data_IF_076389067164
#
_entry.id   IF_076389067164
#
_cell.length_a   1.000
_cell.length_b   1.000
_cell.length_c   1.000
_cell.angle_alpha   90.00
_cell.angle_beta   90.00
_cell.angle_gamma   90.00
#
_symmetry.space_group_name_H-M   'P 1'
#
loop_
_entity.id
_entity.type
_entity.pdbx_description
1 polymer ?
#
# COMPACT_ATOMS: atom_id res chain seq x y z
N UNK A 1 3.31 5.76 -10.25
CA UNK A 1 2.17 6.24 -9.79
C UNK A 1 2.15 6.32 -8.19
N UNK A 2 2.48 4.93 -7.50
CA UNK A 2 2.77 5.08 -6.43
C UNK A 2 3.75 6.01 -5.73
N UNK A 3 4.92 5.76 -6.37
CA UNK A 3 6.10 6.53 -6.06
C UNK A 3 6.11 7.85 -5.75
N UNK A 4 5.66 8.61 -6.82
CA UNK A 4 5.41 9.96 -7.17
C UNK A 4 4.67 10.50 -6.10
N UNK A 5 3.39 9.97 -5.69
CA UNK A 5 2.34 10.27 -4.59
C UNK A 5 3.48 10.13 -3.44
N UNK A 6 3.81 9.06 -3.27
CA UNK A 6 4.50 8.88 -2.04
C UNK A 6 5.77 10.16 -1.49
N UNK A 7 6.20 10.38 -2.10
CA UNK A 7 7.41 11.51 -2.75
C UNK A 7 6.75 12.86 -2.38
N UNK A 8 5.58 13.24 -2.30
CA UNK A 8 4.60 14.05 -1.90
C UNK A 8 4.18 14.22 -0.64
N UNK A 9 3.92 13.05 0.21
CA UNK A 9 3.41 12.81 1.57
C UNK A 9 4.84 12.87 2.63
N UNK A 10 4.17 13.96 3.35
CA UNK A 10 5.32 13.86 4.81
C UNK A 10 5.94 12.59 4.62
N UNK A 11 7.34 12.46 4.98
CA UNK A 11 8.11 11.59 5.70
C UNK A 11 8.45 10.71 7.00
N UNK A 12 7.31 11.73 7.51
CA UNK A 12 7.24 11.71 9.34
C UNK A 12 5.70 10.81 9.37
N UNK A 13 4.82 10.70 8.70
CA UNK A 13 4.00 10.00 9.22
C UNK A 13 3.58 9.05 8.19
N UNK A 14 2.95 7.45 8.44
CA UNK A 14 2.69 6.27 7.74
C UNK A 14 1.81 6.92 6.63
N UNK A 15 2.04 6.40 5.29
CA UNK A 15 1.35 6.29 4.41
C UNK A 15 0.06 4.63 4.06
N UNK A 16 -1.08 5.22 4.09
CA UNK A 16 -1.91 4.34 4.32
C UNK A 16 -2.07 4.06 2.10
N UNK A 17 -2.25 2.60 2.22
CA UNK A 17 -2.83 2.72 0.73
C UNK A 17 -4.19 1.95 0.65
N UNK A 18 -5.14 2.27 0.34
CA UNK A 18 -6.21 1.77 0.01
C UNK A 18 -6.59 0.94 -0.75
N UNK A 19 -7.46 -0.29 -0.38
CA UNK A 19 -7.86 -1.37 -1.29
C UNK A 19 -6.80 -1.80 -1.98
N UNK A 20 -5.86 -2.38 -1.55
CA UNK A 20 -4.81 -3.24 -2.40
C UNK A 20 -4.57 -4.70 -1.37
N UNK A 21 -4.37 -5.66 -1.76
CA UNK A 21 -4.35 -6.87 -0.91
C UNK A 21 -3.96 -7.79 -2.18
N UNK A 22 -3.52 -7.88 -3.41
CA UNK A 22 -2.97 -8.96 -3.87
C UNK A 22 -1.34 -9.00 -3.64
N UNK A 23 -0.99 -10.11 -3.13
CA UNK A 23 0.19 -10.75 -2.78
C UNK A 23 1.46 -9.75 -3.57
N UNK A 24 1.51 -9.45 -4.34
CA UNK A 24 2.44 -9.33 -5.24
C UNK A 24 2.46 -7.16 -5.12
N UNK A 25 1.43 -7.11 -5.13
CA UNK A 25 1.18 -5.50 -4.99
C UNK A 25 1.00 -5.06 -3.52
N UNK A 26 1.37 -5.62 -2.76
CA UNK A 26 1.96 -5.10 -0.99
C UNK A 26 3.22 -5.13 -1.24
N UNK A 27 4.16 -6.28 -1.66
CA UNK A 27 5.12 -6.13 -1.80
C UNK A 27 5.70 -5.17 -2.30
N UNK A 28 5.53 -4.91 -3.51
CA UNK A 28 5.93 -3.71 -4.69
C UNK A 28 5.81 -2.58 -3.79
N UNK A 29 4.28 -2.23 -3.95
CA UNK A 29 3.87 -0.72 -2.70
C UNK A 29 4.33 -0.59 -1.42
N UNK A 30 5.23 -1.85 -0.93
CA UNK A 30 5.77 -1.50 0.20
C UNK A 30 7.22 -1.28 -0.03
N UNK A 31 8.08 -1.74 -0.96
CA UNK A 31 9.10 -1.31 -2.03
C UNK A 31 8.88 0.30 -2.22
N UNK A 32 7.83 0.73 -2.80
CA UNK A 32 7.79 2.59 -3.12
C UNK A 32 7.51 3.14 -1.63
N UNK A 33 7.30 2.49 -0.60
CA UNK A 33 7.05 3.50 0.52
C UNK A 33 5.61 3.74 1.18
N UNK A 34 4.83 2.48 0.75
CA UNK A 34 3.86 2.43 1.56
C UNK A 34 3.72 2.06 3.13
N UNK A 35 3.24 1.71 3.75
CA UNK A 35 3.40 1.64 5.04
C UNK A 35 2.19 0.76 5.96
N UNK A 36 1.01 0.63 5.60
CA UNK A 36 -0.03 0.28 6.08
C UNK A 36 -1.44 -0.09 4.63
N UNK A 37 -2.01 -0.86 4.93
CA UNK A 37 -2.63 -1.76 3.80
C UNK A 37 -4.16 -1.92 4.26
N UNK A 38 -5.17 -1.98 3.42
CA UNK A 38 -6.55 -2.95 3.53
C UNK A 38 -6.52 -3.24 2.01
N UNK A 39 -7.39 -5.05 2.30
CA UNK A 39 -8.12 -5.30 1.66
C UNK A 39 -9.57 -6.28 2.00
N UNK A 40 -10.48 -6.68 0.84
CA UNK A 40 -11.32 -7.77 1.31
C UNK A 40 -11.32 -8.40 0.54
N UNK A 41 -9.95 -8.75 -0.07
CA UNK A 41 -9.74 -10.27 -0.81
C UNK A 41 -9.10 -11.42 -0.10
N UNK A 42 -8.73 -11.55 1.50
CA UNK A 42 -8.23 -12.32 1.84
C UNK A 42 -9.54 -12.70 2.52
N UNK A 43 -10.69 -12.14 2.90
CA UNK A 43 -11.48 -12.40 3.64
C UNK A 43 -13.22 -12.78 2.37
N UNK A 44 -12.58 -12.81 1.03
CA UNK A 44 -13.13 -13.26 0.16
C UNK A 44 -12.87 -14.30 -0.62
N UNK A 45 -11.92 -15.03 -0.57
CA UNK A 45 -11.41 -16.19 -0.81
C UNK A 45 -10.71 -17.12 0.46
N UNK A 46 -11.21 -16.83 1.26
CA UNK A 46 -10.60 -17.56 2.54
C UNK A 46 -11.68 -18.38 2.71
#
# INVERSE_FOLDING_TARGET
MVTLSTDHLPKDKPRYLMGVGFAIDLVVCSALGCDMFDCVFPTRTA
#
